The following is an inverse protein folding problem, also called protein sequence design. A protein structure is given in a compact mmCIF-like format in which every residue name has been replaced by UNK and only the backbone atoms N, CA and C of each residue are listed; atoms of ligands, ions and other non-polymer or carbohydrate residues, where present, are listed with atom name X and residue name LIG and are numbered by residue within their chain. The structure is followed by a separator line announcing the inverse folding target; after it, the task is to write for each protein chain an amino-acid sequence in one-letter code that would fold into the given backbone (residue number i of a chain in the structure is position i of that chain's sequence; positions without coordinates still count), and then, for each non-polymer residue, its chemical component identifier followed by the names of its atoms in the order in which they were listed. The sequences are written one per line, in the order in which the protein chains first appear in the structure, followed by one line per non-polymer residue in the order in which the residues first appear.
data_IF_288283605897
#
_entry.id   IF_288283605897
#
_cell.length_a   1.000
_cell.length_b   1.000
_cell.length_c   1.000
_cell.angle_alpha   90.00
_cell.angle_beta   90.00
_cell.angle_gamma   90.00
#
_symmetry.space_group_name_H-M   'P 1'
#
loop_
_entity.id
_entity.type
_entity.pdbx_description
1 polymer ?
#
# COMPACT_ATOMS: atom_id res chain seq x y z
N UNK A 1 2.70 15.45 -9.81
CA UNK A 1 3.24 16.46 -9.12
C UNK A 1 5.00 16.06 -10.25
N UNK A 2 5.94 17.15 -10.59
CA UNK A 2 6.83 16.67 -11.12
C UNK A 2 8.11 15.94 -10.49
N UNK A 3 7.78 14.99 -10.78
CA UNK A 3 9.22 13.42 -10.11
C UNK A 3 10.61 13.91 -10.31
N UNK A 4 11.35 14.13 -9.24
CA UNK A 4 12.72 13.80 -8.74
C UNK A 4 13.76 13.41 -10.15
N UNK A 5 14.50 13.78 -10.12
CA UNK A 5 15.13 13.12 -11.25
C UNK A 5 15.90 11.29 -10.89
N UNK A 6 15.58 11.55 -9.54
CA UNK A 6 15.89 10.17 -9.21
C UNK A 6 15.07 9.19 -9.19
N UNK A 7 13.48 9.26 -8.76
CA UNK A 7 12.21 8.96 -9.36
C UNK A 7 11.90 8.43 -10.72
N UNK A 8 12.11 9.50 -11.44
CA UNK A 8 12.25 9.53 -12.85
C UNK A 8 13.33 8.33 -13.11
N UNK A 9 14.63 8.35 -12.72
CA UNK A 9 15.72 7.35 -13.11
C UNK A 9 15.66 5.85 -12.45
N UNK A 10 14.82 5.35 -11.39
CA UNK A 10 14.28 4.65 -10.99
C UNK A 10 13.23 3.52 -11.10
N UNK A 11 12.05 4.58 -12.03
CA UNK A 11 10.90 4.46 -12.96
C UNK A 11 11.44 3.75 -14.29
N UNK A 12 12.79 4.43 -14.78
CA UNK A 12 12.98 3.85 -16.00
C UNK A 12 13.82 2.50 -15.79
N UNK A 13 15.18 2.31 -14.77
CA UNK A 13 15.46 1.32 -14.18
C UNK A 13 14.41 -0.46 -14.00
N UNK A 14 13.19 0.15 -13.14
CA UNK A 14 12.00 -0.90 -13.07
C UNK A 14 11.59 -1.16 -14.58
N UNK A 15 11.51 -0.38 -15.25
CA UNK A 15 10.80 -0.90 -16.66
C UNK A 15 11.72 -1.58 -17.63
N UNK A 16 12.78 -1.77 -17.19
CA UNK A 16 14.02 -2.44 -17.93
C UNK A 16 13.80 -4.00 -17.35
N UNK A 17 13.05 -4.29 -15.89
CA UNK A 17 12.36 -5.42 -15.61
C UNK A 17 13.66 -6.58 -15.55
N UNK A 18 14.79 -5.67 -14.58
CA UNK A 18 16.16 -6.29 -14.64
C UNK A 18 17.22 -6.56 -15.56
N UNK A 19 16.88 -5.74 -16.57
CA UNK A 19 17.51 -5.54 -17.87
C UNK A 19 18.93 -4.41 -17.17
N UNK A 20 19.57 -4.22 -17.66
CA UNK A 20 21.01 -3.50 -18.47
C UNK A 20 20.72 -2.11 -19.08
N UNK A 21 20.35 -1.09 -18.31
CA UNK A 21 20.30 0.45 -19.64
C UNK A 21 21.42 1.06 -19.13
N UNK A 22 22.31 1.85 -20.69
CA UNK A 22 23.12 2.73 -20.43
C UNK A 22 22.99 3.75 -19.91
N UNK A 23 24.06 4.50 -19.43
CA UNK A 23 24.13 6.02 -18.94
C UNK A 23 23.35 6.79 -19.88
N UNK A 24 23.98 6.43 -21.45
CA UNK A 24 23.74 7.15 -22.53
C UNK A 24 22.19 7.61 -22.57
N UNK A 25 21.65 6.20 -22.69
CA UNK A 25 19.99 5.91 -22.61
C UNK A 25 19.30 6.65 -22.02
N UNK A 26 19.31 6.32 -20.60
CA UNK A 26 18.80 7.08 -19.50
C UNK A 26 18.77 8.75 -19.58
N UNK A 27 20.33 9.06 -20.14
CA UNK A 27 20.14 10.44 -20.14
C UNK A 27 19.54 11.21 -21.23
N UNK A 28 19.51 10.74 -22.73
CA UNK A 28 18.64 10.73 -23.65
C UNK A 28 17.26 10.59 -23.43
N UNK A 29 16.63 9.79 -22.61
CA UNK A 29 15.27 9.28 -21.95
C UNK A 29 14.69 10.36 -21.51
N UNK A 30 15.58 11.04 -20.33
CA UNK A 30 15.32 11.53 -19.13
C UNK A 30 15.58 13.34 -19.75
N UNK A 31 16.60 13.24 -20.63
CA UNK A 31 16.60 14.89 -21.65
C UNK A 31 17.76 15.17 -20.39
N UNK A 32 18.59 14.58 -19.48
CA UNK A 32 19.54 14.92 -18.65
C UNK A 32 20.75 14.75 -18.77
N UNK A 33 21.85 15.25 -18.30
CA UNK A 33 23.26 14.76 -18.40
C UNK A 33 23.75 13.44 -17.59
N UNK A 34 24.20 12.92 -18.24
CA UNK A 34 25.32 11.65 -17.58
C UNK A 34 25.60 11.43 -16.47
N UNK A 35 26.29 12.79 -15.74
CA UNK A 35 26.65 13.27 -14.44
C UNK A 35 25.27 13.29 -13.70
N UNK A 36 24.43 14.01 -14.07
CA UNK A 36 22.82 13.79 -13.14
C UNK A 36 22.44 12.40 -13.27
N UNK A 37 22.19 11.70 -14.17
CA UNK A 37 22.42 10.19 -14.07
C UNK A 37 22.95 9.47 -12.71
N UNK A 38 24.21 9.58 -12.84
CA UNK A 38 25.46 9.35 -12.27
C UNK A 38 25.19 9.27 -10.72
N UNK A 39 24.59 10.79 -10.35
CA UNK A 39 24.18 10.89 -8.76
C UNK A 39 22.59 10.84 -8.77
N UNK A 40 22.33 11.05 -9.09
CA UNK A 40 20.65 9.63 -9.08
C UNK A 40 21.14 8.20 -8.82
N UNK A 41 21.71 7.52 -9.22
CA UNK A 41 22.25 6.45 -9.03
C UNK A 41 22.53 6.40 -7.05
N UNK A 42 23.57 7.30 -7.19
CA UNK A 42 24.42 7.20 -5.90
C UNK A 42 23.68 7.86 -5.01
N UNK A 43 21.98 8.31 -4.87
CA UNK A 43 21.28 8.90 -4.22
C UNK A 43 20.25 7.75 -4.28
N UNK A 44 19.98 6.52 -4.98
CA UNK A 44 18.97 6.14 -4.95
C UNK A 44 20.34 4.40 -4.04
N UNK A 45 21.02 4.53 -4.20
CA UNK A 45 22.04 3.61 -3.45
C UNK A 45 22.13 4.05 -1.91
N UNK A 46 22.09 5.55 -1.70
CA UNK A 46 22.13 5.55 -0.41
C UNK A 46 20.42 5.71 0.38
N UNK A 47 19.66 5.46 -0.47
CA UNK A 47 18.29 4.71 -0.08
C UNK A 47 18.14 3.29 0.08
N UNK A 48 19.39 2.64 -0.64
CA UNK A 48 19.26 1.14 0.00
C UNK A 48 18.85 0.33 -1.58
N UNK A 49 18.30 1.19 -2.72
CA UNK A 49 18.67 0.20 -3.82
C UNK A 49 19.79 -0.53 -4.61
N UNK A 50 19.65 -1.28 -4.84
CA UNK A 50 20.54 -2.28 -5.23
C UNK A 50 20.52 -2.00 -6.34
N UNK A 51 21.46 -1.21 -6.87
CA UNK A 51 22.16 -0.84 -7.85
C UNK A 51 23.26 -1.55 -8.37
N UNK A 52 23.50 -2.32 -9.51
CA UNK A 52 24.50 -3.29 -9.93
C UNK A 52 25.02 -1.81 -11.42
N UNK A 53 26.29 -1.65 -11.03
CA UNK A 53 26.76 -0.95 -12.65
C UNK A 53 27.87 -1.50 -13.40
N UNK A 54 27.82 -1.96 -14.24
CA UNK A 54 28.81 -2.42 -14.78
C UNK A 54 29.28 -1.74 -16.20
N UNK A 55 30.49 -1.42 -16.52
CA UNK A 55 31.19 -1.23 -17.52
C UNK A 55 31.05 -1.20 -18.76
N UNK A 56 30.70 -0.30 -19.76
CA UNK A 56 30.12 -0.50 -21.21
C UNK A 56 28.83 -1.35 -21.61
N UNK A 57 27.98 -1.33 -19.97
CA UNK A 57 26.55 -2.02 -19.81
C UNK A 57 25.95 -1.02 -19.29
N UNK A 58 26.49 -0.11 -18.37
CA UNK A 58 25.03 0.37 -17.36
C UNK A 58 24.69 -0.15 -16.21
N UNK A 59 24.03 0.46 -16.40
CA UNK A 59 22.71 0.42 -14.62
C UNK A 59 21.97 -0.74 -14.41
N UNK A 60 21.94 -1.55 -13.44
CA UNK A 60 20.47 -2.70 -13.50
C UNK A 60 20.14 -2.33 -12.10
N UNK A 61 19.01 -2.12 -11.80
CA UNK A 61 18.34 -2.63 -10.49
C UNK A 61 18.38 -4.11 -10.27
N UNK A 62 18.81 -4.38 -9.24
CA UNK A 62 19.15 -5.81 -8.74
C UNK A 62 18.19 -6.58 -7.61
N UNK A 63 17.69 -5.95 -6.90
CA UNK A 63 17.23 -5.85 -5.91
C UNK A 63 16.24 -4.77 -4.86
N UNK A 64 15.07 -4.75 -5.20
CA UNK A 64 13.95 -3.59 -4.60
C UNK A 64 14.65 -3.43 -3.00
N UNK A 65 14.50 -2.14 -2.58
CA UNK A 65 14.19 -2.01 -1.48
C UNK A 65 13.06 -2.72 -0.57
N UNK A 66 12.96 -3.18 0.48
CA UNK A 66 11.53 -3.32 1.56
C UNK A 66 11.03 -2.00 1.91
N UNK A 67 10.76 -0.70 1.20
CA UNK A 67 10.40 -0.06 1.63
C UNK A 67 9.09 0.64 1.06
N UNK A 68 8.43 1.48 1.53
CA UNK A 68 6.87 1.70 1.51
C UNK A 68 7.02 2.99 1.26
N UNK A 69 7.66 3.57 -0.46
CA UNK A 69 7.65 4.66 -0.71
C UNK A 69 7.25 5.12 -1.78
N UNK A 70 6.97 6.07 -2.63
CA UNK A 70 6.76 6.26 -4.05
C UNK A 70 7.58 5.42 -5.08
N UNK A 71 8.97 5.90 -4.52
CA UNK A 71 10.08 5.20 -5.39
C UNK A 71 10.05 3.54 -5.72
N UNK A 72 9.55 2.74 -4.16
CA UNK A 72 9.67 1.05 -4.71
C UNK A 72 7.98 1.04 -5.53
N UNK A 73 7.12 1.80 -5.17
CA UNK A 73 5.80 1.27 -5.59
C UNK A 73 5.58 1.24 -7.52
N UNK A 74 6.77 2.36 -7.89
CA UNK A 74 6.34 3.00 -9.44
C UNK A 74 6.02 1.31 -10.02
N UNK A 75 6.94 -0.09 -9.71
CA UNK A 75 6.70 -1.27 -10.23
C UNK A 75 5.58 -1.62 -10.67
N UNK A 76 4.31 -1.12 -9.52
CA UNK A 76 3.47 -1.83 -9.73
C UNK A 76 2.22 -0.77 -9.59
N UNK A 77 2.32 0.55 -9.67
CA UNK A 77 1.33 1.45 -9.90
C UNK A 77 1.63 2.57 -10.90
N UNK A 78 0.49 2.97 -11.82
CA UNK A 78 0.94 3.98 -13.19
C UNK A 78 1.05 5.08 -12.26
N UNK A 79 2.18 6.07 -13.00
CA UNK A 79 1.91 7.50 -12.47
C UNK A 79 0.83 8.31 -12.23
N UNK A 80 -0.21 8.17 -12.57
CA UNK A 80 -1.29 8.79 -12.32
C UNK A 80 -2.24 8.32 -10.97
N UNK A 81 -1.95 6.98 -11.05
CA UNK A 81 -2.38 6.11 -9.40
C UNK A 81 -1.15 6.98 -8.41
N UNK A 82 -0.12 6.59 -8.70
CA UNK A 82 0.74 6.94 -7.46
C UNK A 82 0.54 8.69 -6.76
N UNK A 83 -0.34 9.67 -8.09
CA UNK A 83 -0.76 11.17 -7.47
C UNK A 83 -1.72 11.24 -6.07
N UNK A 84 -2.68 9.67 -6.45
CA UNK A 84 -3.78 9.21 -5.20
C UNK A 84 -2.74 8.75 -4.12
N UNK A 85 -1.39 8.62 -4.44
CA UNK A 85 -0.68 7.47 -3.02
C UNK A 85 0.11 8.95 -1.98
N UNK A 86 -0.46 8.59 -0.58
CA UNK A 86 0.77 9.70 0.06
C UNK A 86 1.46 8.41 0.77
N UNK A 87 2.91 8.29 0.83
CA UNK A 87 3.53 7.45 1.60
C UNK A 87 4.18 8.22 2.17
N UNK A 88 4.23 8.07 4.06
CA UNK A 88 4.35 8.71 5.37
C UNK A 88 5.83 7.54 6.07
N UNK A 89 6.70 8.60 6.57
CA UNK A 89 7.78 7.43 7.36
C UNK A 89 7.10 7.18 8.56
N UNK A 90 5.91 7.81 9.45
CA UNK A 90 5.21 7.55 10.81
C UNK A 90 4.64 8.59 10.59
N UNK A 91 3.05 8.68 11.04
CA UNK A 91 1.97 8.45 11.47
C UNK A 91 1.30 8.57 12.94
N UNK A 92 0.61 9.05 13.24
CA UNK A 92 -0.29 8.72 14.34
C UNK A 92 -1.43 7.06 14.22
N UNK A 93 -1.85 7.10 12.87
CA UNK A 93 -2.92 6.77 12.35
C UNK A 93 -3.01 6.77 11.10
N UNK A 94 -2.86 6.44 10.23
CA UNK A 94 -2.94 6.32 8.42
C UNK A 94 -4.60 6.71 8.21
N UNK A 95 -5.03 5.76 9.33
CA UNK A 95 -7.39 5.98 9.22
C UNK A 95 -7.45 7.48 9.72
N UNK A 96 -6.54 7.84 10.99
CA UNK A 96 -7.35 9.25 11.20
C UNK A 96 -6.31 10.20 10.25
N UNK A 97 -5.45 10.17 10.16
CA UNK A 97 -4.61 11.03 8.68
C UNK A 97 -5.85 11.25 7.34
N UNK A 98 -6.21 9.52 6.84
CA UNK A 98 -7.26 9.95 5.67
C UNK A 98 -8.46 10.31 5.95
N UNK A 99 -8.96 10.31 7.11
CA UNK A 99 -10.44 10.66 7.70
C UNK A 99 -10.21 11.89 7.81
N UNK A 100 -9.33 12.69 8.22
CA UNK A 100 -9.30 14.81 8.35
C UNK A 100 -9.23 14.93 6.57
N UNK A 101 -8.46 14.20 5.96
CA UNK A 101 -8.18 14.52 4.24
C UNK A 101 -9.38 14.46 3.88
N UNK A 102 -10.30 13.26 4.27
CA UNK A 102 -11.29 12.97 3.71
C UNK A 102 -12.48 14.00 4.23
N UNK A 103 -12.52 14.51 4.96
CA UNK A 103 -13.36 16.00 5.58
C UNK A 103 -13.09 17.03 5.12
N UNK A 104 -11.65 17.62 4.51
CA UNK A 104 -11.32 18.47 3.26
C UNK A 104 -11.62 18.17 2.01
N UNK A 105 -11.98 17.16 1.76
CA UNK A 105 -12.83 16.57 0.28
C UNK A 105 -11.73 15.92 -0.43
N UNK A 106 -11.07 15.55 0.13
CA UNK A 106 -10.26 14.43 -0.70
C UNK A 106 -10.14 13.50 -1.74
N UNK A 107 -10.61 13.38 -2.46
CA UNK A 107 -10.75 12.30 -3.74
C UNK A 107 -10.80 11.01 -3.26
N UNK A 108 -12.12 10.33 -4.32
CA UNK A 108 -12.43 8.81 -4.01
C UNK A 108 -11.07 8.59 -5.03
N UNK A 109 -10.75 7.09 -4.00
CA UNK A 109 -9.90 6.25 -4.15
C UNK A 109 -8.58 6.50 -3.39
N UNK A 110 -8.02 7.94 -2.97
CA UNK A 110 -7.27 8.46 -1.97
C UNK A 110 -6.27 7.62 -1.11
N UNK A 111 -5.17 7.00 -1.14
CA UNK A 111 -4.43 6.14 -0.11
C UNK A 111 -3.24 6.68 0.87
N UNK A 112 -3.37 6.21 1.90
CA UNK A 112 -2.01 6.85 2.93
C UNK A 112 -1.79 5.65 3.23
N UNK A 113 -0.52 5.76 3.10
CA UNK A 113 0.50 4.36 3.43
C UNK A 113 1.47 4.82 4.75
N UNK A 114 1.69 4.38 5.86
CA UNK A 114 3.02 4.37 6.24
C UNK A 114 4.04 3.46 6.52
N UNK A 115 5.37 3.52 6.85
CA UNK A 115 6.60 2.70 7.89
C UNK A 115 6.09 2.00 8.81
N UNK A 116 5.64 3.19 9.83
CA UNK A 116 5.05 3.57 11.59
C UNK A 116 4.03 4.17 11.58
N UNK A 117 3.26 3.49 12.53
CA UNK A 117 2.08 4.32 13.44
C UNK A 117 2.50 4.39 14.67
N UNK A 118 2.55 5.47 15.54
CA UNK A 118 2.80 5.64 16.41
C UNK A 118 1.39 5.20 17.90
N UNK A 119 0.13 5.09 16.93
CA UNK A 119 -1.01 5.38 18.02
C UNK A 119 -1.83 4.64 17.02
N UNK A 120 -1.54 3.22 16.67
CA UNK A 120 -2.16 2.82 15.23
C UNK A 120 -3.77 1.71 16.02
N UNK A 121 -4.39 1.64 15.42
CA UNK A 121 -5.96 1.55 15.89
C UNK A 121 -6.58 0.38 15.25
N UNK A 122 -7.05 -0.53 16.41
CA UNK A 122 -7.97 -1.67 15.85
C UNK A 122 -9.39 -1.33 16.48
N UNK A 123 -9.83 -2.42 16.32
CA UNK A 123 -11.49 -2.17 17.02
C UNK A 123 -11.84 -1.97 18.53
N UNK A 124 -12.82 -1.31 18.97
CA UNK A 124 -12.87 -1.43 20.68
C UNK A 124 -11.79 -0.48 21.51
N UNK A 125 -11.13 0.35 20.55
CA UNK A 125 -10.44 0.91 20.94
C UNK A 125 -9.13 -0.11 21.53
N UNK A 126 -9.01 -1.13 20.67
CA UNK A 126 -7.41 -2.30 20.83
C UNK A 126 -6.90 -1.22 20.08
N UNK A 127 -5.31 -1.16 20.40
CA UNK A 127 -4.29 -1.27 19.54
C UNK A 127 -3.91 -2.13 18.69
N UNK A 128 -3.60 -1.53 17.48
CA UNK A 128 -2.47 -2.66 16.41
C UNK A 128 -1.17 -1.71 16.13
N UNK A 129 -0.25 -3.06 16.57
CA UNK A 129 1.40 -2.72 16.63
C UNK A 129 1.59 -2.05 15.10
N UNK A 130 2.77 -1.21 14.83
CA UNK A 130 2.72 -1.01 13.65
C UNK A 130 4.47 -0.29 13.64
N UNK A 131 5.27 -1.12 13.87
CA UNK A 131 6.83 -0.70 13.90
C UNK A 131 6.91 -0.46 12.70
N UNK A 132 8.43 0.44 12.93
CA UNK A 132 8.78 0.98 11.22
C UNK A 132 9.32 -0.38 10.47
N UNK A 133 9.19 -0.78 9.50
CA UNK A 133 10.01 -1.57 8.29
C UNK A 133 9.07 -2.99 8.47
N UNK A 134 7.78 -2.96 9.27
CA UNK A 134 7.96 -4.96 10.05
C UNK A 134 6.14 -5.12 9.16
N UNK A 135 6.03 -3.90 8.41
CA UNK A 135 4.02 -4.39 8.32
C UNK A 135 3.68 -3.39 7.31
N UNK A 136 2.19 -3.47 6.75
CA UNK A 136 1.88 -2.60 5.77
C UNK A 136 0.70 -1.83 6.38
N UNK A 137 1.26 -0.78 6.45
CA UNK A 137 -0.28 0.22 7.25
C UNK A 137 -0.46 0.91 5.88
N UNK A 138 -1.98 0.61 5.42
CA UNK A 138 -2.64 1.40 4.66
C UNK A 138 -4.12 1.43 4.78
N UNK A 139 -4.12 3.01 4.21
CA UNK A 139 -5.51 3.28 4.33
C UNK A 139 -6.09 4.03 3.39
N UNK A 140 -7.68 3.61 2.76
CA UNK A 140 -8.21 3.95 1.22
C UNK A 140 -9.55 4.26 1.60
N UNK A 141 -10.02 5.34 0.89
CA UNK A 141 -11.12 6.17 1.01
C UNK A 141 -11.81 5.98 -0.25
N UNK A 142 -13.29 5.81 0.54
CA UNK A 142 -14.46 5.53 -0.61
C UNK A 142 -15.24 6.47 -0.35
N UNK A 143 -15.46 7.18 -1.53
CA UNK A 143 -16.38 7.79 -1.67
C UNK A 143 -17.85 7.33 -2.33
N UNK A 144 -19.12 7.06 -1.58
CA UNK A 144 -20.29 6.33 -1.82
C UNK A 144 -20.55 7.10 -2.97
N UNK A 145 -21.73 6.76 -4.19
CA UNK A 145 -22.16 7.65 -5.10
C UNK A 145 -23.61 7.97 -4.33
N UNK A 146 -24.09 9.01 -4.13
CA UNK A 146 -24.95 9.41 -3.22
C UNK A 146 -25.97 9.92 -4.11
N UNK A 147 -25.88 10.11 -5.72
CA UNK A 147 -26.94 10.13 -6.65
C UNK A 147 -27.35 9.11 -7.57
N UNK A 148 -26.88 8.13 -7.23
CA UNK A 148 -27.53 6.62 -7.68
C UNK A 148 -28.38 6.36 -6.76
N UNK A 149 -30.01 7.14 -6.69
CA UNK A 149 -30.61 7.09 -5.89
C UNK A 149 -31.22 5.65 -5.68
N UNK A 150 -31.36 5.45 -4.27
CA UNK A 150 -31.62 3.75 -3.78
C UNK A 150 -30.43 2.89 -4.44
N UNK A 151 -29.54 2.89 -4.59
CA UNK A 151 -28.75 1.81 -4.40
C UNK A 151 -28.26 1.28 -2.71
N UNK A 152 -28.87 0.68 -2.27
CA UNK A 152 -28.77 -0.12 -0.76
C UNK A 152 -27.49 -0.96 -0.79
N UNK A 153 -26.12 -0.29 -1.61
CA UNK A 153 -25.18 -1.02 -0.87
C UNK A 153 -24.40 0.12 -0.02
N UNK A 154 -24.75 1.26 -0.07
CA UNK A 154 -24.65 1.96 0.77
C UNK A 154 -24.35 2.38 1.96
N UNK A 155 -25.94 1.34 2.77
CA UNK A 155 -25.93 1.70 3.73
C UNK A 155 -25.47 0.22 5.28
N UNK A 156 -24.69 -0.76 4.14
CA UNK A 156 -23.70 -1.43 4.97
C UNK A 156 -22.46 -1.53 5.08
N UNK A 157 -21.60 -0.77 5.51
CA UNK A 157 -20.65 -0.61 5.86
C UNK A 157 -19.63 -1.79 5.86
N UNK A 158 -20.40 -2.70 6.53
CA UNK A 158 -19.98 -3.92 7.22
C UNK A 158 -19.62 -4.96 5.66
N UNK A 159 -20.55 -4.52 4.95
CA UNK A 159 -20.23 -5.51 3.39
C UNK A 159 -19.65 -4.57 3.08
N UNK A 160 -19.24 -3.64 2.74
CA UNK A 160 -17.64 -3.03 2.43
C UNK A 160 -16.68 -3.82 3.29
N UNK A 161 -16.56 -4.04 4.28
CA UNK A 161 -15.10 -4.42 5.12
C UNK A 161 -15.20 -6.30 4.72
N UNK A 162 -15.98 -6.65 4.53
CA UNK A 162 -15.93 -8.04 4.47
C UNK A 162 -15.43 -8.03 2.53
N UNK A 163 -15.85 -7.63 1.62
CA UNK A 163 -15.48 -7.12 0.53
C UNK A 163 -14.25 -6.96 -0.03
N UNK A 164 -13.52 -5.60 1.12
CA UNK A 164 -12.21 -6.00 1.27
C UNK A 164 -11.01 -6.58 1.65
N UNK A 165 -11.66 -7.61 3.18
CA UNK A 165 -11.30 -8.43 3.64
C UNK A 165 -10.87 -9.61 2.67
N UNK A 166 -11.95 -9.74 1.86
CA UNK A 166 -11.45 -11.10 0.27
C UNK A 166 -10.88 -10.74 -0.48
N UNK A 167 -10.72 -9.36 -0.61
CA UNK A 167 -9.72 -8.80 -1.81
C UNK A 167 -8.11 -8.81 -1.18
N UNK A 168 -8.27 -8.48 0.33
CA UNK A 168 -6.95 -8.36 0.82
C UNK A 168 -6.54 -10.10 0.98
N UNK A 169 -7.40 -10.98 1.24
CA UNK A 169 -7.19 -12.34 1.16
C UNK A 169 -7.01 -13.27 -0.66
N UNK A 170 -7.15 -12.41 -1.67
CA UNK A 170 -6.66 -13.08 -2.69
C UNK A 170 -5.47 -12.53 -3.28
N UNK A 171 -5.23 -10.85 -2.53
CA UNK A 171 -3.81 -10.61 -2.96
C UNK A 171 -3.22 -11.49 -1.74
N UNK A 172 -3.64 -11.70 -1.17
CA UNK A 172 -2.16 -12.53 -0.62
C UNK A 172 -1.95 -13.97 -0.79
N UNK A 173 -2.90 -14.81 -1.65
CA UNK A 173 -3.38 -15.71 -1.88
C UNK A 173 -2.03 -16.05 -3.36
N UNK A 174 -2.55 -14.95 -4.01
CA UNK A 174 -1.50 -14.75 -5.31
C UNK A 174 -0.25 -14.13 -5.34
N UNK A 175 -0.02 -13.61 -4.32
CA UNK A 175 1.66 -13.43 -4.42
C UNK A 175 2.43 -14.45 -3.54
N UNK A 176 1.76 -15.08 -2.37
CA UNK A 176 2.55 -15.50 -1.41
C UNK A 176 2.44 -17.05 -1.22
N UNK A 177 1.22 -17.46 -1.68
CA UNK A 177 0.01 -18.44 -1.85
C UNK A 177 -0.22 -19.00 -0.51
N UNK A 178 -0.10 -18.47 0.15
CA UNK A 178 -0.96 -18.72 1.70
C UNK A 178 -2.20 -18.08 1.53
N UNK A 179 -3.02 -18.80 2.04
CA UNK A 179 -4.71 -18.52 1.91
C UNK A 179 -5.13 -18.48 3.42
N UNK A 180 -5.39 -16.99 3.93
CA UNK A 180 -5.63 -16.62 5.28
C UNK A 180 -7.30 -17.02 5.08
N UNK A 181 -7.90 -17.05 5.76
CA UNK A 181 -9.21 -17.16 6.40
C UNK A 181 -9.84 -15.36 6.96
N UNK A 182 -11.19 -15.37 6.13
CA UNK A 182 -11.90 -14.51 6.57
C UNK A 182 -12.25 -14.59 8.34
N UNK A 183 -12.63 -14.04 9.09
CA UNK A 183 -12.91 -14.10 10.51
C UNK A 183 -13.67 -12.55 11.26
N UNK A 184 -14.63 -12.14 11.56
CA UNK A 184 -14.81 -10.85 11.78
C UNK A 184 -14.52 -9.64 10.61
N UNK A 185 -13.37 -8.91 11.47
CA UNK A 185 -12.50 -7.45 10.58
C UNK A 185 -11.43 -8.42 10.49
N UNK A 186 -11.11 -9.43 10.46
CA UNK A 186 -9.09 -9.65 10.17
C UNK A 186 -9.32 -10.91 9.25
N UNK A 187 -7.67 -11.15 9.25
CA UNK A 187 -7.73 -12.72 8.42
C UNK A 187 -6.20 -13.48 9.18
N UNK A 188 -6.89 -14.48 9.17
CA UNK A 188 -6.04 -15.36 10.11
C UNK A 188 -5.59 -16.70 9.15
N UNK A 189 -4.25 -17.03 9.77
CA UNK A 189 -3.45 -18.48 9.46
C UNK A 189 -3.66 -19.16 10.53
N UNK A 190 -3.90 -20.66 10.48
CA UNK A 190 -3.57 -21.48 11.43
C UNK A 190 -4.56 -21.00 12.77
N UNK A 191 -5.59 -20.41 12.63
CA UNK A 191 -6.24 -19.51 13.75
C UNK A 191 -5.67 -18.65 14.45
N UNK A 192 -4.57 -18.41 13.59
CA UNK A 192 -3.78 -16.76 14.17
C UNK A 192 -3.62 -15.84 13.36
N UNK A 193 -4.02 -14.38 13.83
CA UNK A 193 -4.03 -13.24 13.22
C UNK A 193 -3.00 -12.89 12.63
N UNK A 194 -3.45 -12.81 11.27
CA UNK A 194 -2.02 -11.93 10.05
C UNK A 194 -2.19 -10.41 9.79
N UNK A 195 -3.89 -10.02 10.02
CA UNK A 195 -4.30 -8.94 9.23
C UNK A 195 -5.39 -8.28 10.33
N UNK A 196 -5.48 -6.61 10.10
CA UNK A 196 -6.61 -6.43 10.67
C UNK A 196 -6.93 -5.08 9.69
N UNK A 197 -8.43 -4.97 9.62
CA UNK A 197 -9.34 -4.46 9.04
C UNK A 197 -10.42 -3.44 10.15
N UNK A 198 -10.24 -2.11 9.47
CA UNK A 198 -11.00 -1.02 10.41
C UNK A 198 -11.78 -0.51 9.22
N UNK A 199 -12.51 0.07 9.22
CA UNK A 199 -13.61 0.81 8.47
C UNK A 199 -13.89 2.06 9.53
N UNK A 200 -13.77 2.81 9.01
CA UNK A 200 -14.38 4.40 9.92
C UNK A 200 -15.05 4.89 8.56
N UNK A 201 -16.25 5.68 9.35
CA UNK A 201 -17.69 6.39 8.46
C UNK A 201 -17.70 7.99 8.94
N UNK A 202 -17.14 8.69 7.95
CA UNK A 202 -17.69 9.80 8.03
C UNK A 202 -19.52 10.00 7.29
N UNK A 203 -20.66 10.62 8.57
CA UNK A 203 -21.67 10.85 8.14
C UNK A 203 -22.31 12.15 7.64
N UNK A 204 -22.97 11.97 7.07
CA UNK A 204 -24.03 13.51 6.70
C UNK A 204 -24.97 14.05 8.01
N UNK A 205 -24.80 14.25 8.51
CA UNK A 205 -25.77 14.61 10.25
C UNK A 205 -27.18 14.52 9.47
N UNK A 206 -28.11 15.36 8.07
CA UNK A 206 -28.91 15.74 7.73
C UNK A 206 -29.85 14.55 6.78
N UNK A 207 -29.14 13.90 5.68
CA UNK A 207 -29.36 12.49 5.34
C UNK A 207 -29.37 11.62 6.06
N UNK A 208 -28.32 11.53 6.86
CA UNK A 208 -28.45 9.99 7.81
C UNK A 208 -26.63 9.23 6.54
N UNK A 209 -26.76 9.83 5.37
CA UNK A 209 -25.75 9.20 4.39
C UNK A 209 -24.26 9.10 4.71
N UNK A 210 -23.78 8.13 4.38
CA UNK A 210 -22.03 8.36 4.29
C UNK A 210 -21.45 9.40 3.54
N UNK A 211 -20.35 10.34 3.64
CA UNK A 211 -20.32 10.69 2.89
C UNK A 211 -18.89 10.93 2.77
N UNK A 212 -18.38 9.70 3.21
CA UNK A 212 -16.84 8.61 2.90
C UNK A 212 -16.67 7.79 4.09
N UNK A 213 -15.98 6.37 3.40
CA UNK A 213 -15.69 5.49 4.40
C UNK A 213 -14.01 5.21 4.36
N UNK A 214 -13.30 5.29 5.65
CA UNK A 214 -12.00 5.08 5.35
C UNK A 214 -11.50 3.61 5.77
N UNK A 215 -10.95 2.59 5.07
CA UNK A 215 -10.63 1.35 5.27
C UNK A 215 -9.17 1.24 5.34
N UNK A 216 -8.96 1.17 6.66
CA UNK A 216 -7.69 0.74 7.37
C UNK A 216 -7.31 -0.81 7.06
N UNK A 217 -6.80 -0.93 6.52
CA UNK A 217 -5.91 -2.09 6.05
C UNK A 217 -4.23 -2.40 7.09
N UNK A 218 -4.54 -3.38 8.33
CA UNK A 218 -2.98 -3.46 8.57
C UNK A 218 -2.54 -5.20 8.64
N UNK A 219 -1.38 -4.89 8.03
CA UNK A 219 -0.88 -6.40 7.65
C UNK A 219 0.20 -6.53 8.32
N UNK A 220 0.48 -7.81 8.81
CA UNK A 220 1.96 -8.52 9.49
C UNK A 220 2.29 -8.94 8.48
N UNK A 221 3.52 -8.13 8.14
CA UNK A 221 4.72 -9.20 7.10
C UNK A 221 5.84 -9.70 7.58
N UNK A 222 6.95 -8.71 8.05
CA UNK A 222 8.48 -9.28 8.72
C UNK A 222 8.33 -9.36 10.05
N UNK A 223 7.49 -9.34 11.22
CA UNK A 223 7.22 -9.68 12.89
C UNK A 223 7.81 -10.91 12.89
N UNK A 224 8.64 -10.90 13.92
CA UNK A 224 8.81 -12.47 14.51
C UNK A 224 8.33 -12.68 15.43
N UNK A 225 8.45 -13.92 15.92
CA UNK A 225 7.75 -14.12 16.98
C UNK A 225 7.74 -12.85 18.54
N UNK A 226 8.85 -12.60 18.37
CA UNK A 226 8.96 -11.70 19.39
C UNK A 226 8.45 -9.86 19.02
N UNK A 227 8.40 -9.58 17.83
CA UNK A 227 7.69 -8.38 17.99
C UNK A 227 6.25 -9.02 18.20
N UNK A 228 5.62 -9.62 17.86
CA UNK A 228 4.38 -9.92 17.74
C UNK A 228 3.52 -10.30 19.52
N UNK A 229 3.11 -9.63 20.13
CA UNK A 229 2.07 -9.47 21.40
C UNK A 229 1.91 -11.04 22.17
N UNK A 230 2.34 -11.42 22.35
CA UNK A 230 2.13 -12.97 23.29
C UNK A 230 0.66 -13.05 23.90
N UNK A 231 -0.36 -12.22 23.67
CA UNK A 231 -1.25 -12.54 24.78
C UNK A 231 -2.61 -12.40 23.28
N UNK A 232 -1.83 -12.73 22.23
CA UNK A 232 -2.58 -12.93 20.80
C UNK A 232 -2.29 -13.36 20.21
N UNK A 233 -3.10 -14.91 19.66
CA UNK A 233 -2.23 -15.87 18.86
C UNK A 233 -2.28 -15.14 17.45
N UNK A 234 -1.05 -14.09 17.02
CA UNK A 234 -0.92 -13.37 15.90
C UNK A 234 0.29 -14.29 15.28
N UNK A 235 0.45 -13.96 13.28
CA UNK A 235 1.53 -14.43 12.82
C UNK A 235 2.17 -13.65 11.79
N UNK A 236 2.69 -13.45 10.87
CA UNK A 236 3.38 -12.70 10.00
C UNK A 236 3.57 -13.26 8.59
N UNK A 237 3.56 -12.73 7.56
CA UNK A 237 3.77 -13.33 6.34
C UNK A 237 4.99 -14.17 6.12
N UNK A 238 6.29 -13.67 6.82
CA UNK A 238 7.35 -14.55 6.62
C UNK A 238 7.04 -15.50 7.72
N UNK A 239 6.34 -15.66 8.61
CA UNK A 239 6.47 -16.91 9.43
C UNK A 239 6.09 -17.93 8.85
N UNK A 240 4.75 -17.83 7.99
CA UNK A 240 3.72 -18.59 7.52
C UNK A 240 4.19 -19.05 6.09
N UNK A 241 5.08 -18.38 5.72
CA UNK A 241 6.12 -18.29 4.15
C UNK A 241 7.28 -19.32 4.02
N UNK A 242 7.83 -18.97 5.56
CA UNK A 242 9.32 -19.36 5.85
C UNK A 242 10.52 -18.78 4.78
N UNK A 243 9.58 -17.57 4.33
CA UNK A 243 10.97 -16.41 3.58
C UNK A 243 10.28 -15.03 3.37
N UNK A 244 11.30 -14.08 3.23
CA UNK A 244 11.14 -12.38 3.16
C UNK A 244 9.66 -12.42 2.39
N UNK A 245 8.93 -11.73 2.17
CA UNK A 245 7.88 -11.19 1.25
C UNK A 245 7.74 -9.68 1.07
N UNK A 246 7.51 -9.34 -0.22
CA UNK A 246 7.75 -8.11 -0.96
C UNK A 246 6.60 -7.03 -0.34
N UNK A 247 6.82 -6.21 0.68
CA UNK A 247 5.92 -5.10 0.98
C UNK A 247 5.30 -4.30 -0.28
N UNK A 248 6.12 -3.75 -1.12
CA UNK A 248 5.97 -2.93 -2.17
C UNK A 248 4.82 -3.89 -3.10
N UNK A 249 4.83 -5.41 -3.55
CA UNK A 249 4.15 -5.96 -4.42
C UNK A 249 2.83 -6.22 -3.89
N UNK A 250 2.97 -6.45 -2.81
CA UNK A 250 1.83 -6.92 -1.75
C UNK A 250 1.09 -5.62 -1.53
N UNK A 251 1.95 -4.21 -1.31
CA UNK A 251 0.96 -3.32 -1.58
C UNK A 251 0.29 -2.24 -2.65
N UNK A 252 0.86 -2.90 -3.79
CA UNK A 252 0.63 -2.32 -5.48
C UNK A 252 -0.77 -3.12 -5.44
N UNK A 253 -0.72 -4.59 -5.67
CA UNK A 253 -1.25 -5.40 -5.88
C UNK A 253 -3.12 -5.45 -5.36
N UNK A 254 -2.73 -4.59 -3.85
CA UNK A 254 -3.56 -4.56 -3.32
C UNK A 254 -4.08 -3.04 -3.31
N UNK A 255 -3.50 -2.38 -3.77
CA UNK A 255 -4.00 -1.01 -3.95
C UNK A 255 -5.22 -1.02 -5.46
N UNK A 256 -4.71 -2.49 -6.38
CA UNK A 256 -5.28 -2.34 -7.86
C UNK A 256 -6.39 -3.21 -7.48
N UNK A 257 -6.52 -4.00 -6.52
CA UNK A 257 -7.50 -4.75 -6.16
C UNK A 257 -8.65 -4.12 -5.34
N UNK A 258 -8.53 -2.75 -4.76
CA UNK A 258 -8.96 -2.01 -3.78
C UNK A 258 -10.02 -1.20 -4.95
N UNK A 259 -9.25 -0.62 -5.95
CA UNK A 259 -9.59 0.47 -7.15
C UNK A 259 -10.60 -0.51 -8.45
N UNK A 260 -10.12 -2.20 -8.05
CA UNK A 260 -11.28 -2.88 -8.81
C UNK A 260 -12.45 -2.92 -8.14
N UNK A 261 -12.40 -3.44 -6.94
CA UNK A 261 -13.43 -3.24 -5.97
C UNK A 261 -14.26 -1.94 -5.89
N UNK A 262 -13.46 -1.02 -5.67
CA UNK A 262 -14.61 0.58 -5.69
C UNK A 262 -15.39 0.82 -7.23
N UNK A 263 -14.78 0.62 -8.60
CA UNK A 263 -15.44 0.49 -9.38
C UNK A 263 -16.68 -0.37 -9.73
N UNK A 264 -16.46 -1.66 -8.91
CA UNK A 264 -17.59 -2.50 -9.36
C UNK A 264 -18.63 -2.57 -8.32
N UNK A 265 -18.53 -1.21 -7.33
CA UNK A 265 -19.75 -0.83 -6.44
C UNK A 265 -20.28 0.08 -7.82
N UNK A 266 -20.16 0.81 -8.71
CA UNK A 266 -20.52 1.97 -8.98
C UNK A 266 -21.99 1.52 -9.96
N UNK A 267 -22.80 0.46 -10.10
CA UNK A 267 -23.72 -0.24 -10.93
C UNK A 267 -23.65 -0.08 -12.03
N UNK A 268 -22.23 -0.52 -12.90
CA UNK A 268 -22.47 -0.15 -14.10
C UNK A 268 -21.88 -1.87 -14.60
N UNK A 269 -23.33 -2.73 -14.25
CA UNK A 269 -22.91 -4.15 -14.81
C UNK A 269 -24.60 -4.38 -15.32
#
# INVERSE_FOLDING_TARGET
MSYSTREQFLALLMRAGGNFISGEEASRSMGISRAAVSTAVRGLRDEGYSIDSVTNRGYRLSVLPDALNNGTLLSGLTPERMDRVICLTSTSSTNSYLMEMAQEDAPDGQVVIAEAQTAGRGRTGKRFASPDGLGIYLSYLIRPDISAGESALVTDWHSITRCVARSVCDVIKDITNVSPKVSGNGLFVNGKKLCGILTQTDMEMESGMFRALVVGIGINVHQTAEDLAPDIEMTSLDLETGTANSRPALTSSLIHALDTLRVSGDGSR
#
